data_IF_294417652553
#
_entry.id   IF_294417652553
#
_cell.length_a   1.000
_cell.length_b   1.000
_cell.length_c   1.000
_cell.angle_alpha   90.00
_cell.angle_beta   90.00
_cell.angle_gamma   90.00
#
_symmetry.space_group_name_H-M   'P 1'
#
loop_
_entity.id
_entity.type
_entity.pdbx_description
1 polymer ?
#
# COMPACT_ATOMS: atom_id res chain seq x y z
N UNK A 1 14.17 34.88 -15.96
CA UNK A 1 14.32 33.28 -15.49
C UNK A 1 13.53 32.76 -14.17
N UNK A 2 11.65 33.60 -14.27
CA UNK A 2 10.37 33.58 -13.20
C UNK A 2 9.56 32.50 -14.61
N UNK A 3 9.53 32.30 -15.61
CA UNK A 3 8.98 31.67 -16.20
C UNK A 3 9.26 30.04 -16.52
N UNK A 4 10.30 29.71 -16.24
CA UNK A 4 10.98 28.44 -16.21
C UNK A 4 10.66 27.48 -14.30
N UNK A 5 10.56 28.22 -13.69
CA UNK A 5 9.72 27.50 -12.42
C UNK A 5 8.47 27.62 -12.02
N UNK A 6 8.02 28.25 -13.02
CA UNK A 6 6.39 28.73 -13.57
C UNK A 6 6.05 27.40 -14.34
N UNK A 7 6.87 27.22 -15.23
CA UNK A 7 6.58 25.72 -15.84
C UNK A 7 6.97 24.65 -15.04
N UNK A 8 7.64 24.18 -14.32
CA UNK A 8 8.06 23.48 -13.90
C UNK A 8 7.26 23.07 -12.62
N UNK A 9 6.90 24.12 -12.30
CA UNK A 9 5.65 24.24 -10.72
C UNK A 9 3.87 23.35 -11.42
N UNK A 10 3.53 23.89 -12.58
CA UNK A 10 2.47 23.80 -13.31
C UNK A 10 2.53 22.39 -13.67
N UNK A 11 3.43 22.08 -14.32
CA UNK A 11 4.10 20.77 -14.43
C UNK A 11 4.26 19.51 -13.71
N UNK A 12 4.56 19.71 -12.56
CA UNK A 12 4.59 19.00 -11.00
C UNK A 12 3.12 18.58 -10.78
N UNK A 13 2.26 20.06 -10.82
CA UNK A 13 1.00 19.68 -10.15
C UNK A 13 -0.12 18.91 -11.30
N UNK A 14 0.31 19.09 -12.85
CA UNK A 14 -0.20 18.37 -13.02
C UNK A 14 0.00 16.85 -13.36
N UNK A 15 0.94 16.64 -13.08
CA UNK A 15 1.33 15.02 -13.17
C UNK A 15 0.62 14.41 -11.83
N UNK A 16 0.65 15.54 -10.85
CA UNK A 16 0.14 14.83 -9.36
C UNK A 16 -0.61 15.10 -9.27
N UNK A 17 -2.25 15.44 -10.13
CA UNK A 17 -3.94 15.46 -10.85
C UNK A 17 -4.18 14.31 -11.18
N UNK A 18 -2.75 13.70 -12.07
CA UNK A 18 -3.17 12.71 -13.16
C UNK A 18 -3.08 11.58 -12.67
N UNK A 19 -1.85 11.95 -12.03
CA UNK A 19 -1.16 10.42 -10.86
C UNK A 19 -3.02 10.51 -9.68
N UNK A 20 -3.40 10.61 -8.97
CA UNK A 20 -4.10 10.91 -8.76
C UNK A 20 -5.91 10.60 -9.27
N UNK A 21 -5.72 10.28 -10.29
CA UNK A 21 -6.80 10.09 -11.52
C UNK A 21 -6.56 8.77 -11.85
N UNK A 22 -6.24 7.69 -11.43
CA UNK A 22 -5.18 6.54 -11.89
C UNK A 22 -6.19 5.93 -11.30
N UNK A 23 -7.07 4.42 -11.87
CA UNK A 23 -8.24 4.08 -10.79
C UNK A 23 -7.45 3.07 -9.71
N UNK A 24 -7.94 2.98 -8.69
CA UNK A 24 -7.76 1.78 -7.64
C UNK A 24 -7.44 0.56 -8.25
N UNK A 25 -8.04 -0.01 -9.31
CA UNK A 25 -7.81 -1.27 -10.07
C UNK A 25 -6.44 -1.30 -10.53
N UNK A 26 -5.94 -0.34 -11.44
CA UNK A 26 -4.97 0.38 -12.10
C UNK A 26 -3.61 -0.18 -11.43
N UNK A 27 -3.83 0.51 -10.26
CA UNK A 27 -3.10 0.87 -9.41
C UNK A 27 -2.87 -0.91 -8.14
N UNK A 28 -3.58 -1.53 -8.10
CA UNK A 28 -3.69 -2.71 -7.46
C UNK A 28 -2.93 -3.65 -8.70
N UNK A 29 -3.13 -4.06 -10.29
CA UNK A 29 -2.92 -4.59 -11.09
C UNK A 29 -1.38 -4.34 -10.97
N UNK A 30 -0.58 -3.41 -10.77
CA UNK A 30 0.72 -2.84 -10.66
C UNK A 30 1.04 -3.42 -9.42
N UNK A 31 0.92 -3.21 -8.67
CA UNK A 31 1.29 -3.93 -7.54
C UNK A 31 1.37 -5.81 -7.54
N UNK A 32 0.00 -6.15 -8.05
CA UNK A 32 0.35 -7.52 -7.98
C UNK A 32 1.03 -7.47 -8.96
N UNK A 33 1.11 -7.47 -9.98
CA UNK A 33 2.42 -7.41 -11.12
C UNK A 33 3.97 -7.69 -10.27
N UNK A 34 3.80 -6.37 -9.55
CA UNK A 34 5.08 -6.25 -8.55
C UNK A 34 5.49 -7.60 -8.00
N UNK A 35 4.64 -8.06 -7.46
CA UNK A 35 4.85 -9.11 -6.37
C UNK A 35 4.85 -10.38 -7.06
N UNK A 36 4.47 -10.78 -7.55
CA UNK A 36 4.38 -11.72 -8.67
C UNK A 36 6.02 -11.65 -9.25
N UNK A 37 6.05 -10.67 -10.25
CA UNK A 37 7.97 -10.70 -10.16
C UNK A 37 8.49 -10.60 -9.48
N UNK A 38 8.26 -10.18 -8.06
CA UNK A 38 9.54 -10.52 -6.87
C UNK A 38 9.48 -11.84 -6.77
N UNK A 39 8.57 -12.43 -6.30
CA UNK A 39 8.30 -14.06 -6.17
C UNK A 39 9.17 -14.92 -6.65
N UNK A 40 9.20 -14.28 -8.34
CA UNK A 40 9.96 -15.39 -9.34
C UNK A 40 11.51 -14.75 -9.22
N UNK A 41 12.31 -13.85 -8.62
CA UNK A 41 13.32 -13.71 -8.43
C UNK A 41 13.90 -14.01 -7.23
N UNK A 42 13.47 -14.99 -6.56
CA UNK A 42 14.20 -16.25 -5.60
C UNK A 42 14.44 -14.92 -3.84
N UNK A 43 13.36 -14.22 -3.72
CA UNK A 43 13.26 -13.76 -2.65
C UNK A 43 12.77 -14.37 -1.79
N UNK A 44 13.21 -15.35 -1.05
CA UNK A 44 12.53 -16.44 -0.09
C UNK A 44 12.00 -15.44 1.19
N UNK A 45 11.79 -13.82 1.31
CA UNK A 45 10.29 -13.23 1.96
C UNK A 45 9.23 -14.25 2.09
N UNK A 46 9.34 -15.68 2.35
CA UNK A 46 8.66 -16.39 2.32
C UNK A 46 7.00 -16.06 3.23
N UNK A 47 6.17 -16.30 2.28
CA UNK A 47 4.89 -16.06 3.23
C UNK A 47 4.09 -16.63 4.39
N UNK A 48 5.88 -16.82 4.90
CA UNK A 48 5.37 -17.99 6.55
C UNK A 48 5.74 -16.81 7.95
N UNK A 49 5.34 -15.41 7.97
CA UNK A 49 4.40 -15.02 9.29
C UNK A 49 3.17 -15.51 8.95
N UNK A 50 2.34 -16.49 8.36
CA UNK A 50 1.26 -17.24 8.60
C UNK A 50 1.42 -18.40 9.36
N UNK A 51 2.34 -18.99 10.04
CA UNK A 51 2.20 -20.14 10.72
C UNK A 51 2.21 -20.09 12.53
N UNK A 52 2.33 -18.90 12.45
CA UNK A 52 2.07 -18.60 14.09
C UNK A 52 1.44 -17.05 13.81
N UNK A 53 0.61 -16.90 12.96
CA UNK A 53 -0.23 -15.61 13.48
C UNK A 53 -0.94 -15.24 13.30
N UNK A 54 -1.18 -14.51 14.24
CA UNK A 54 -2.42 -14.06 14.85
C UNK A 54 -3.28 -13.93 14.09
N UNK A 55 -4.64 -15.09 14.26
CA UNK A 55 -5.77 -15.10 13.29
C UNK A 55 -6.40 -13.68 13.12
N UNK A 56 -6.42 -12.85 14.08
CA UNK A 56 -7.18 -11.49 13.90
C UNK A 56 -6.63 -10.64 13.33
N UNK A 57 -5.34 -11.12 12.46
CA UNK A 57 -4.59 -10.25 11.42
C UNK A 57 -4.42 -10.55 10.55
N UNK A 58 -4.91 -12.08 10.25
CA UNK A 58 -5.43 -12.92 9.33
C UNK A 58 -6.37 -11.97 8.56
N UNK A 59 -7.38 -12.42 9.76
CA UNK A 59 -8.96 -11.51 9.32
C UNK A 59 -8.89 -10.62 8.63
N UNK A 60 -8.19 -9.54 9.43
CA UNK A 60 -8.36 -8.37 9.16
C UNK A 60 -7.62 -7.69 7.98
N UNK A 61 -6.43 -8.23 7.50
CA UNK A 61 -6.46 -8.42 5.77
C UNK A 61 -6.73 -8.98 5.43
N UNK A 62 -7.98 -9.48 5.00
CA UNK A 62 -9.02 -10.79 4.57
C UNK A 62 -9.76 -9.55 4.21
N UNK A 63 -10.38 -9.03 5.46
CA UNK A 63 -11.27 -7.79 5.13
C UNK A 63 -11.21 -6.57 4.01
N UNK A 64 -9.87 -6.48 4.55
CA UNK A 64 -9.31 -5.22 3.38
C UNK A 64 -9.53 -5.06 2.13
N UNK A 65 -10.28 -3.81 1.46
CA UNK A 65 -10.16 -3.19 0.00
C UNK A 65 -8.70 -4.07 -0.66
N UNK A 66 -9.25 -4.59 -1.50
CA UNK A 66 -7.71 -4.94 -2.24
C UNK A 66 -6.42 -4.08 -2.26
N UNK A 67 -6.41 -2.54 -3.00
CA UNK A 67 -5.67 -1.38 -2.76
C UNK A 67 -5.41 -1.07 -1.63
N UNK A 68 -6.07 -1.80 -0.26
CA UNK A 68 -5.67 -1.04 1.19
C UNK A 68 -4.76 -2.46 1.74
N UNK A 69 -5.14 -3.42 1.44
CA UNK A 69 -4.02 -4.54 1.28
C UNK A 69 -3.25 -4.76 0.67
N UNK A 70 -2.83 -4.75 -0.67
CA UNK A 70 -1.83 -4.07 -1.51
C UNK A 70 -0.63 -3.69 -0.88
N UNK A 71 -1.02 -1.99 -0.55
CA UNK A 71 -0.42 -1.18 0.06
C UNK A 71 0.51 -1.57 1.62
N UNK A 72 -0.82 -1.98 1.96
CA UNK A 72 -0.11 -2.88 3.59
C UNK A 72 0.93 -3.78 3.30
N UNK A 73 0.67 -4.65 1.89
CA UNK A 73 2.53 -5.66 2.23
C UNK A 73 3.26 -5.14 1.55
N UNK A 74 3.62 -3.99 0.51
CA UNK A 74 4.19 -3.76 -0.22
C UNK A 74 5.39 -2.64 0.80
N UNK A 75 4.48 -2.55 1.73
CA UNK A 75 5.19 -1.43 2.76
C UNK A 75 5.73 -2.03 3.66
N UNK A 76 5.33 -3.23 4.18
CA UNK A 76 5.22 -3.82 5.67
C UNK A 76 6.38 -4.74 5.46
N UNK A 77 6.18 -5.72 4.35
CA UNK A 77 6.31 -7.23 3.94
C UNK A 77 7.58 -7.08 3.10
N UNK A 78 7.66 -5.98 2.05
CA UNK A 78 8.63 -5.36 1.03
C UNK A 78 9.41 -4.06 1.22
N UNK A 79 8.92 -3.76 3.08
CA UNK A 79 9.45 -2.58 3.36
C UNK A 79 9.83 -1.49 2.50
N UNK A 80 8.87 -1.34 1.96
CA UNK A 80 9.14 0.23 1.10
C UNK A 80 8.66 1.21 1.56
N UNK A 81 9.52 2.17 1.21
CA UNK A 81 8.63 3.72 1.98
C UNK A 81 7.42 4.00 0.63
N UNK A 82 6.63 5.08 1.81
CA UNK A 82 5.73 5.70 1.03
C UNK A 82 6.31 6.48 -0.45
N UNK A 83 7.26 7.41 -0.53
CA UNK A 83 7.80 7.68 -1.75
C UNK A 83 8.28 6.86 -2.95
N UNK A 84 8.64 5.68 -2.27
CA UNK A 84 8.97 4.13 -3.24
C UNK A 84 7.75 4.25 -3.71
N UNK A 85 6.40 3.55 -2.75
CA UNK A 85 5.56 2.99 -3.49
C UNK A 85 4.96 4.20 -4.58
N UNK A 86 4.52 5.42 -4.35
CA UNK A 86 4.27 7.02 -5.02
C UNK A 86 4.86 6.82 -6.44
N UNK A 87 6.00 6.30 -6.29
CA UNK A 87 7.10 6.50 -7.33
C UNK A 87 6.56 5.51 -8.61
N UNK A 88 6.64 4.55 -8.04
CA UNK A 88 6.72 2.69 -8.60
C UNK A 88 5.02 2.21 -9.28
N UNK A 89 4.32 2.19 -8.41
CA UNK A 89 2.93 2.52 -8.83
C UNK A 89 1.96 3.81 -9.68
N UNK A 90 2.48 5.18 -9.23
CA UNK A 90 2.19 5.86 -9.83
C UNK A 90 0.59 6.29 -9.02
N UNK A 91 0.82 6.64 -8.03
CA UNK A 91 -0.05 7.37 -7.12
C UNK A 91 0.27 8.44 -5.96
N UNK A 92 -0.06 9.16 -5.82
CA UNK A 92 0.00 10.22 -4.68
C UNK A 92 0.62 9.67 -3.46
N UNK A 93 1.73 10.53 -3.10
CA UNK A 93 2.19 10.05 -1.15
C UNK A 93 0.87 10.09 -0.46
N UNK A 94 0.05 11.07 -0.45
CA UNK A 94 -1.09 11.32 0.26
C UNK A 94 -1.93 9.98 0.09
N UNK A 95 -2.21 9.77 -1.05
CA UNK A 95 -3.23 8.36 -0.59
C UNK A 95 -2.89 7.66 -0.51
N UNK A 96 -1.50 6.95 -0.85
CA UNK A 96 -1.20 5.91 -0.36
C UNK A 96 -0.79 5.93 1.60
N UNK A 97 -0.39 7.18 2.04
CA UNK A 97 -0.84 7.39 3.57
C UNK A 97 -2.07 7.10 3.92
N UNK A 98 -3.20 7.47 3.13
CA UNK A 98 -4.42 7.45 3.77
C UNK A 98 -5.06 5.86 3.46
N UNK A 99 -4.55 5.17 2.52
CA UNK A 99 -4.88 3.98 2.71
C UNK A 99 -4.18 2.77 3.20
N UNK A 100 -2.70 3.44 4.04
CA UNK A 100 -1.96 2.73 4.89
C UNK A 100 -2.62 3.08 6.65
N UNK A 101 -2.77 3.71 6.55
CA UNK A 101 -3.78 4.32 7.50
C UNK A 101 -4.95 3.29 7.99
N UNK A 102 -5.80 3.49 6.64
CA UNK A 102 -6.75 2.61 6.78
C UNK A 102 -6.68 1.37 7.41
N UNK A 103 -5.41 0.35 6.68
CA UNK A 103 -4.91 -0.58 6.86
C UNK A 103 -4.41 -0.96 7.98
N UNK A 104 -3.71 -0.17 9.26
CA UNK A 104 -3.73 -0.07 10.38
C UNK A 104 -4.66 0.09 11.55
N UNK A 105 -5.65 0.75 10.61
CA UNK A 105 -6.98 0.93 11.78
C UNK A 105 -7.51 -0.04 11.51
N UNK A 106 -7.72 -0.97 10.76
CA UNK A 106 -8.32 -2.13 10.65
C UNK A 106 -8.06 -3.43 11.08
N UNK A 107 -6.64 -3.18 11.24
CA UNK A 107 -5.58 -4.25 12.13
C UNK A 107 -5.71 -3.90 13.94
N UNK A 108 -6.10 -2.59 14.29
CA UNK A 108 -6.02 -2.26 15.18
C UNK A 108 -7.68 -2.80 16.14
N UNK A 109 -8.63 -2.32 15.24
CA UNK A 109 -10.27 -2.67 15.25
C UNK A 109 -9.95 -4.34 15.60
N UNK A 110 -8.93 -5.22 15.28
CA UNK A 110 -9.43 -6.48 15.03
C UNK A 110 -8.43 -7.22 16.14
N UNK A 111 -7.05 -6.33 16.60
CA UNK A 111 -6.80 -6.59 17.95
C UNK A 111 -7.81 -6.14 19.23
N UNK A 112 -8.73 -5.36 18.82
CA UNK A 112 -9.46 -4.72 20.24
C UNK A 112 -10.40 -6.04 20.40
N UNK A 113 -11.42 -6.78 18.95
CA UNK A 113 -12.31 -7.55 18.75
C UNK A 113 -11.74 -9.11 19.33
N UNK A 114 -10.32 -9.54 19.29
CA UNK A 114 -9.70 -10.56 19.81
C UNK A 114 -9.74 -10.57 20.94
N UNK A 115 -9.38 -9.62 21.73
CA UNK A 115 -8.85 -9.41 23.40
C UNK A 115 -10.16 -8.98 23.67
N UNK A 116 -11.03 -8.73 23.27
CA UNK A 116 -12.33 -8.66 24.27
C UNK A 116 -12.94 -10.69 24.21
N UNK A 117 -13.12 -10.96 23.03
CA UNK A 117 -13.44 -12.19 22.97
C UNK A 117 -12.41 -13.98 23.77
N UNK A 118 -11.62 -13.23 24.41
CA UNK A 118 -10.78 -13.84 25.43
C UNK A 118 -10.86 -13.45 26.80
N UNK A 119 -11.70 -13.09 26.91
CA UNK A 119 -11.85 -12.67 28.63
C UNK A 119 -13.58 -13.69 29.10
#
# INVERSE_FOLDING_TARGET
MANHNHVIECLARFMTRMRDRVSDETCVARIERYLEQSALGGFEGRHTALATGDRAISCAVAEMEPLTRAILIVIVARKMSVREVSRRFGMSEERVCRHFRLAVENVARWREIGARHLC
#
